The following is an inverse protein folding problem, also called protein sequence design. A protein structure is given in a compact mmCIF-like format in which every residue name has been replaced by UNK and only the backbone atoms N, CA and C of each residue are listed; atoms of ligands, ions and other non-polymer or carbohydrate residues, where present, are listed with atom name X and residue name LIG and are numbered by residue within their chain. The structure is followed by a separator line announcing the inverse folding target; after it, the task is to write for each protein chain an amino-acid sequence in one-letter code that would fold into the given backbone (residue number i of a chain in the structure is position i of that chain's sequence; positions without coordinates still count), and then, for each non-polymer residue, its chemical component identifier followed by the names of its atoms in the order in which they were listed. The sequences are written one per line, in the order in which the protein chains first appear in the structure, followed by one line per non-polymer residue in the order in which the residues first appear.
data_IF_406079798190
#
_entry.id   IF_406079798190
#
_cell.length_a   1.000
_cell.length_b   1.000
_cell.length_c   1.000
_cell.angle_alpha   90.00
_cell.angle_beta   90.00
_cell.angle_gamma   90.00
#
_symmetry.space_group_name_H-M   'P 1'
#
loop_
_entity.id
_entity.type
_entity.pdbx_description
1 polymer ?
#
# COMPACT_ATOMS: atom_id res chain seq x y z
N UNK A 1 5.77 -13.02 -34.39
CA UNK A 1 6.37 -13.19 -33.07
C UNK A 1 7.61 -11.76 -33.14
N UNK A 2 7.83 -11.58 -34.40
CA UNK A 2 8.48 -10.20 -34.90
C UNK A 2 8.01 -8.86 -34.51
N UNK A 3 6.39 -8.95 -34.48
CA UNK A 3 5.55 -7.65 -33.98
C UNK A 3 5.65 -7.43 -32.26
N UNK A 4 5.36 -8.67 -31.31
CA UNK A 4 5.55 -8.30 -30.44
C UNK A 4 6.70 -8.07 -29.59
N UNK A 5 7.87 -8.50 -30.45
CA UNK A 5 9.46 -8.00 -29.83
C UNK A 5 9.58 -6.71 -29.80
N UNK A 6 9.06 -5.78 -31.40
CA UNK A 6 9.07 -4.70 -31.72
C UNK A 6 8.36 -3.68 -30.67
N UNK A 7 6.78 -4.20 -30.65
CA UNK A 7 5.99 -3.93 -29.28
C UNK A 7 6.61 -3.40 -28.01
N UNK A 8 7.06 -4.69 -27.33
CA UNK A 8 7.77 -4.63 -26.07
C UNK A 8 9.10 -3.39 -26.44
N UNK A 9 10.00 -3.52 -27.28
CA UNK A 9 11.08 -2.60 -27.10
C UNK A 9 10.94 -1.09 -27.42
N UNK A 10 9.76 -0.96 -28.06
CA UNK A 10 8.66 0.69 -28.61
C UNK A 10 8.18 1.00 -26.96
N UNK A 11 7.76 -0.16 -26.56
CA UNK A 11 6.73 0.56 -25.10
C UNK A 11 8.22 0.63 -23.93
N UNK A 12 9.13 -0.08 -23.82
CA UNK A 12 10.47 0.10 -23.07
C UNK A 12 11.45 1.31 -23.72
N UNK A 13 11.43 1.55 -24.73
CA UNK A 13 12.16 2.58 -24.83
C UNK A 13 10.92 4.29 -24.61
N UNK A 14 9.59 4.33 -24.56
CA UNK A 14 8.51 4.68 -24.14
C UNK A 14 8.68 5.00 -22.73
N UNK A 15 8.31 4.44 -21.61
CA UNK A 15 8.40 4.15 -20.59
C UNK A 15 9.51 4.69 -19.65
N UNK A 16 10.83 4.01 -20.52
CA UNK A 16 12.29 4.85 -20.26
C UNK A 16 12.51 6.05 -20.54
N UNK A 17 12.22 6.80 -21.84
CA UNK A 17 12.66 7.86 -22.13
C UNK A 17 11.54 9.08 -21.80
N UNK A 18 10.21 8.60 -21.69
CA UNK A 18 9.18 9.87 -21.99
C UNK A 18 8.47 9.80 -20.75
N UNK A 19 8.37 8.93 -19.89
CA UNK A 19 8.46 9.62 -18.41
C UNK A 19 9.33 9.25 -17.61
N UNK A 20 9.54 10.82 -16.44
CA UNK A 20 9.99 11.18 -15.59
C UNK A 20 9.79 9.94 -14.56
N UNK A 21 10.41 9.25 -14.59
CA UNK A 21 10.54 8.50 -13.65
C UNK A 21 11.46 9.11 -12.15
N UNK A 22 10.86 8.95 -11.30
CA UNK A 22 11.80 10.00 -9.83
C UNK A 22 13.16 8.97 -9.99
N UNK A 23 13.91 9.54 -9.36
CA UNK A 23 15.55 9.02 -8.70
C UNK A 23 15.49 7.83 -8.04
N UNK A 24 15.69 6.85 -7.70
CA UNK A 24 15.44 5.64 -6.89
C UNK A 24 15.52 6.07 -5.49
N UNK A 25 15.86 7.33 -5.08
CA UNK A 25 15.82 7.47 -3.98
C UNK A 25 15.16 8.17 -3.54
N UNK A 26 14.00 8.93 -4.59
CA UNK A 26 12.64 9.60 -4.03
C UNK A 26 11.59 8.79 -4.06
N UNK A 27 11.72 7.31 -4.79
CA UNK A 27 11.40 6.70 -4.73
C UNK A 27 11.05 5.69 -3.21
N UNK A 28 11.78 5.47 -3.08
CA UNK A 28 12.51 4.87 -1.48
C UNK A 28 12.04 5.81 -1.09
N UNK A 29 12.13 7.47 -1.03
CA UNK A 29 11.50 8.10 0.32
C UNK A 29 10.33 8.43 0.37
N UNK A 30 9.51 8.46 -0.93
CA UNK A 30 7.64 8.41 -0.83
C UNK A 30 7.40 6.77 -0.61
N UNK A 31 8.29 5.70 -0.44
CA UNK A 31 8.00 4.59 -0.06
C UNK A 31 7.88 4.44 1.43
N UNK A 32 8.99 5.04 2.02
CA UNK A 32 9.24 4.93 3.43
C UNK A 32 7.74 5.75 4.17
N UNK A 33 6.94 6.78 3.93
CA UNK A 33 6.09 7.43 3.70
C UNK A 33 5.03 6.94 4.29
N UNK A 34 4.85 6.48 3.03
CA UNK A 34 3.86 5.50 3.09
C UNK A 34 4.03 4.24 3.96
N UNK A 35 4.83 4.01 3.74
CA UNK A 35 4.83 2.51 5.44
C UNK A 35 4.67 3.18 6.56
N UNK A 36 5.37 4.52 6.99
CA UNK A 36 4.77 4.92 8.00
C UNK A 36 3.25 5.48 8.22
N UNK A 37 2.60 5.80 7.01
CA UNK A 37 0.83 5.86 6.90
C UNK A 37 0.44 4.62 7.30
N UNK A 38 0.77 3.81 6.58
CA UNK A 38 0.18 2.43 6.71
C UNK A 38 0.43 1.71 8.08
N UNK A 39 1.31 1.77 8.94
CA UNK A 39 1.59 1.50 10.12
C UNK A 39 0.75 2.45 11.30
N UNK A 40 0.25 3.38 11.01
CA UNK A 40 -0.43 4.21 12.42
C UNK A 40 -2.05 3.85 11.62
N UNK A 41 -2.40 3.91 10.03
CA UNK A 41 -3.65 3.01 9.90
C UNK A 41 -3.70 1.53 10.58
N UNK A 42 -2.87 0.84 10.64
CA UNK A 42 -2.92 -0.57 11.09
C UNK A 42 -3.05 -0.70 12.55
N UNK A 43 -1.93 0.30 13.39
CA UNK A 43 -2.87 0.52 14.84
C UNK A 43 -3.88 1.19 14.75
N UNK A 44 -4.43 2.22 14.31
CA UNK A 44 -5.84 2.48 14.88
C UNK A 44 -6.90 1.73 14.59
N UNK A 45 -6.71 0.16 12.99
CA UNK A 45 -7.69 -0.94 13.24
C UNK A 45 -7.22 -1.31 14.31
N UNK A 46 -6.68 -2.01 14.93
CA UNK A 46 -6.13 -3.09 16.01
C UNK A 46 -6.97 -1.71 17.70
N UNK A 47 -6.53 -0.49 17.45
CA UNK A 47 -7.39 -0.20 18.77
C UNK A 47 -9.19 0.00 19.05
N UNK A 48 -9.71 -0.22 17.28
CA UNK A 48 -11.03 0.04 17.14
C UNK A 48 -11.24 -2.23 17.01
N UNK A 49 -10.46 -2.45 16.61
CA UNK A 49 -10.89 -4.35 16.71
C UNK A 49 -10.75 -4.71 18.47
N UNK A 50 -10.22 -4.05 19.25
CA UNK A 50 -9.80 -4.79 20.50
C UNK A 50 -11.13 -3.99 21.35
N UNK A 51 -11.47 -2.23 21.33
CA UNK A 51 -12.56 -1.73 21.49
C UNK A 51 -14.05 -2.13 21.31
N UNK A 52 -14.20 -3.19 20.18
CA UNK A 52 -15.54 -3.95 19.69
C UNK A 52 -15.53 -5.66 20.57
N UNK A 53 -14.69 -5.85 20.72
CA UNK A 53 -14.40 -7.13 21.27
C UNK A 53 -14.31 -7.27 22.78
N UNK A 54 -13.97 -5.97 23.53
CA UNK A 54 -13.80 -5.90 24.47
C UNK A 54 -15.88 -5.33 25.30
N UNK A 55 -16.09 -4.63 24.30
CA UNK A 55 -17.31 -4.07 24.43
C UNK A 55 -18.11 -4.94 24.25
N UNK A 56 -18.10 -5.73 23.00
CA UNK A 56 -19.12 -7.35 22.85
C UNK A 56 -19.01 -7.69 24.15
N UNK A 57 -17.92 -8.19 24.44
CA UNK A 57 -18.03 -9.72 25.75
C UNK A 57 -18.05 -8.59 26.82
N UNK A 58 -18.25 -7.84 27.52
CA UNK A 58 -19.12 -7.24 28.29
C UNK A 58 -20.98 -7.36 28.36
N UNK A 59 -21.11 -6.91 27.16
CA UNK A 59 -22.36 -6.48 26.79
C UNK A 59 -22.94 -8.60 27.00
N UNK A 60 -22.27 -9.24 26.44
CA UNK A 60 -22.50 -10.47 26.36
C UNK A 60 -22.59 -11.11 27.87
N UNK A 61 -21.41 -11.09 28.63
CA UNK A 61 -21.45 -11.36 30.06
C UNK A 61 -22.42 -10.43 30.61
N UNK A 62 -23.19 -9.36 30.24
CA UNK A 62 -24.42 -8.95 31.12
C UNK A 62 -25.87 -9.03 30.73
N UNK A 63 -25.56 -9.99 29.39
CA UNK A 63 -27.49 -10.52 28.94
C UNK A 63 -27.38 -11.85 29.26
N UNK A 64 -25.87 -12.81 29.21
CA UNK A 64 -26.36 -14.43 29.80
C UNK A 64 -25.95 -14.52 31.07
#
# INVERSE_FOLDING_TARGET
MKKVIAYIKESYNELVYKVSWPTRTELSNSAVVVMFASLIIAAMIFVVDGFFEAGMSFVYDRIF
#
